data_IF_237563418154
#
_entry.id   IF_237563418154
#
_cell.length_a   1.000
_cell.length_b   1.000
_cell.length_c   1.000
_cell.angle_alpha   90.00
_cell.angle_beta   90.00
_cell.angle_gamma   90.00
#
_symmetry.space_group_name_H-M   'P 1'
#
loop_
_entity.id
_entity.type
_entity.pdbx_description
1 polymer ?
#
# COMPACT_ATOMS: atom_id res chain seq x y z
N UNK A 1 -6.23 -1.25 0.47
CA UNK A 1 -6.83 -0.34 -0.90
C UNK A 1 -7.75 0.05 -0.23
N UNK A 2 -7.53 1.75 -0.49
CA UNK A 2 -9.27 2.65 -0.40
C UNK A 2 -9.73 2.48 -1.79
N UNK A 3 -10.97 1.98 -2.17
CA UNK A 3 -11.92 1.83 -3.40
C UNK A 3 -11.69 3.15 -4.21
N UNK A 4 -11.91 3.21 -5.04
CA UNK A 4 -12.25 4.22 -6.12
C UNK A 4 -13.36 4.42 -5.72
N UNK A 5 -14.27 5.81 -5.65
CA UNK A 5 -15.16 6.10 -5.09
C UNK A 5 -16.25 6.20 -6.71
N UNK A 6 -15.47 6.07 -7.55
CA UNK A 6 -16.44 5.84 -9.12
C UNK A 6 -16.44 4.82 -9.22
N UNK A 7 -15.47 3.45 -8.95
CA UNK A 7 -16.05 2.06 -9.21
C UNK A 7 -17.24 1.62 -8.12
N UNK A 8 -16.93 2.31 -6.75
CA UNK A 8 -18.08 1.77 -6.04
C UNK A 8 -19.63 2.27 -6.50
N UNK A 9 -19.57 3.55 -7.37
CA UNK A 9 -20.64 4.30 -8.40
C UNK A 9 -21.19 3.35 -8.78
N UNK A 10 -20.68 2.62 -9.44
CA UNK A 10 -20.99 1.62 -10.86
C UNK A 10 -22.42 0.30 -10.17
N UNK A 11 -21.93 0.11 -8.96
CA UNK A 11 -22.98 -1.12 -8.16
C UNK A 11 -24.15 -0.56 -7.58
N UNK A 12 -25.45 -0.97 -7.89
CA UNK A 12 -26.72 -0.09 -7.62
C UNK A 12 -26.88 -0.56 -5.84
N UNK A 13 -25.68 0.23 -5.06
CA UNK A 13 -25.26 0.19 -3.49
C UNK A 13 -25.97 1.33 -3.21
N UNK A 14 -26.80 1.47 -2.08
CA UNK A 14 -26.75 2.73 -1.17
C UNK A 14 -25.28 2.70 -0.71
N UNK A 15 -25.30 4.38 -0.35
CA UNK A 15 -24.23 4.72 0.66
C UNK A 15 -24.05 4.11 1.96
N UNK A 16 -24.80 4.07 2.18
CA UNK A 16 -24.69 3.08 3.56
C UNK A 16 -23.61 1.78 3.18
N UNK A 17 -24.34 0.91 2.54
CA UNK A 17 -24.05 -0.10 2.33
C UNK A 17 -22.49 -0.26 1.69
N UNK A 18 -22.13 1.29 1.34
CA UNK A 18 -20.81 0.77 0.60
C UNK A 18 -19.99 1.32 1.75
N UNK A 19 -19.80 2.57 2.32
CA UNK A 19 -19.70 2.61 3.47
C UNK A 19 -19.22 1.53 4.59
N UNK A 20 -20.15 0.49 4.76
CA UNK A 20 -19.95 -0.81 5.56
C UNK A 20 -18.93 -1.77 5.10
N UNK A 21 -18.69 -1.68 3.33
CA UNK A 21 -17.78 -2.54 2.52
C UNK A 21 -16.38 -2.05 3.06
N UNK A 22 -16.38 -0.83 2.70
CA UNK A 22 -15.33 0.17 3.20
C UNK A 22 -14.76 -0.50 4.19
N UNK A 23 -15.53 -0.04 5.39
CA UNK A 23 -14.84 -0.20 6.86
C UNK A 23 -14.48 -2.20 6.80
N UNK A 24 -15.39 -2.76 6.14
CA UNK A 24 -14.83 -4.27 6.87
C UNK A 24 -13.04 -4.36 6.08
N UNK A 25 -13.16 -3.71 4.58
CA UNK A 25 -11.60 -3.71 4.12
C UNK A 25 -10.56 -3.27 4.94
N UNK A 26 -11.23 -2.47 5.39
CA UNK A 26 -10.35 -1.45 6.23
C UNK A 26 -9.97 -2.03 7.49
N UNK A 27 -10.72 -2.89 8.22
CA UNK A 27 -10.55 -3.13 9.30
C UNK A 27 -10.00 -4.55 9.05
N UNK A 28 -10.10 -5.38 8.40
CA UNK A 28 -9.42 -6.84 7.37
C UNK A 28 -8.04 -6.65 7.45
N UNK A 29 -7.42 -5.36 6.81
CA UNK A 29 -6.31 -5.00 6.68
C UNK A 29 -5.46 -4.36 7.74
N UNK A 30 -6.52 -3.42 8.26
CA UNK A 30 -5.93 -2.92 10.07
C UNK A 30 -5.16 -4.14 11.12
N UNK A 31 -6.03 -5.58 10.75
CA UNK A 31 -5.60 -6.81 11.62
C UNK A 31 -4.49 -7.48 11.32
N UNK A 32 -4.37 -7.46 9.85
CA UNK A 32 -3.38 -8.01 9.47
C UNK A 32 -1.96 -8.23 10.31
N UNK A 33 -1.32 -9.56 10.38
CA UNK A 33 0.08 -8.93 11.17
C UNK A 33 1.38 -8.62 9.83
N UNK A 34 0.96 -9.06 8.83
CA UNK A 34 1.59 -8.79 7.74
C UNK A 34 1.38 -6.94 7.57
N UNK A 35 2.85 -6.22 7.27
CA UNK A 35 2.34 -4.88 6.93
C UNK A 35 2.11 -4.59 5.28
N UNK A 36 1.21 -3.86 4.57
CA UNK A 36 0.18 -4.06 3.77
C UNK A 36 0.61 -2.51 3.16
N UNK A 37 0.99 -2.29 2.07
CA UNK A 37 1.42 -1.05 1.40
C UNK A 37 1.45 -1.25 -0.21
N UNK A 38 0.31 -0.20 -0.46
CA UNK A 38 -0.35 -0.50 -1.96
C UNK A 38 -0.16 1.26 -2.69
N UNK A 39 0.38 0.94 -3.70
CA UNK A 39 0.93 2.00 -4.92
C UNK A 39 -0.08 1.91 -6.25
N UNK A 40 -0.12 3.57 -6.34
CA UNK A 40 -0.53 3.56 -7.79
C UNK A 40 0.26 2.93 -8.57
N UNK A 41 0.44 2.42 -10.10
CA UNK A 41 1.33 2.68 -11.26
C UNK A 41 2.41 4.12 -11.41
N UNK A 42 2.33 4.80 -10.46
CA UNK A 42 3.22 5.96 -10.61
C UNK A 42 4.44 6.06 -9.22
N UNK A 43 3.82 4.77 -8.50
CA UNK A 43 4.28 4.79 -7.18
C UNK A 43 3.82 5.60 -6.32
N UNK A 44 2.90 6.65 -6.33
CA UNK A 44 2.15 7.18 -5.22
C UNK A 44 1.30 6.41 -4.29
N UNK A 45 1.34 6.45 -2.77
CA UNK A 45 1.48 5.63 -1.92
C UNK A 45 0.29 5.52 -1.60
N UNK A 46 -0.89 4.92 -1.68
CA UNK A 46 -2.60 4.72 -1.94
C UNK A 46 -2.76 4.03 -0.38
N UNK A 47 -2.39 3.75 0.47
CA UNK A 47 -2.42 2.90 1.80
C UNK A 47 -1.61 2.39 2.44
N UNK A 48 -1.54 1.86 3.59
CA UNK A 48 -0.68 1.37 4.51
C UNK A 48 -1.51 1.06 5.28
N UNK A 49 -1.34 -0.20 5.83
CA UNK A 49 -2.14 -0.55 7.43
C UNK A 49 -1.46 -0.50 8.70
N UNK A 50 -2.27 -0.94 9.70
CA UNK A 50 -1.68 -0.39 11.18
C UNK A 50 -0.33 -1.11 11.22
N UNK A 51 -0.43 -2.44 10.56
CA UNK A 51 1.18 -3.44 10.97
C UNK A 51 2.17 -2.70 10.36
N UNK A 52 2.13 -2.17 8.96
CA UNK A 52 2.66 -1.14 8.23
C UNK A 52 3.86 0.00 8.67
N UNK A 53 2.70 0.62 9.94
CA UNK A 53 2.91 2.15 10.95
C UNK A 53 4.11 1.58 11.34
N UNK A 54 3.23 0.14 12.33
CA UNK A 54 4.53 -0.61 13.83
C UNK A 54 5.65 -0.41 13.58
N UNK A 55 5.78 -1.57 12.15
CA UNK A 55 6.43 -2.18 11.79
C UNK A 55 7.81 -1.10 11.17
N UNK A 56 7.43 0.10 10.46
CA UNK A 56 8.08 0.84 9.61
C UNK A 56 8.55 1.73 11.03
N UNK A 57 7.48 2.49 11.47
CA UNK A 57 7.90 3.42 12.99
C UNK A 57 7.56 4.77 11.81
N UNK A 58 6.70 4.11 10.91
CA UNK A 58 6.79 5.54 10.18
C UNK A 58 4.83 5.84 10.20
N UNK A 59 4.43 7.16 10.39
CA UNK A 59 2.52 7.32 10.28
C UNK A 59 2.13 7.26 8.83
N UNK A 60 0.80 6.88 9.36
CA UNK A 60 0.35 7.16 7.77
C UNK A 60 0.00 8.29 7.30
N UNK A 61 0.27 9.35 7.73
CA UNK A 61 -0.14 10.50 7.00
C UNK A 61 1.15 11.07 6.45
N UNK A 62 2.68 10.42 7.22
CA UNK A 62 3.89 10.77 6.90
C UNK A 62 3.83 10.10 5.16
N UNK A 63 3.48 9.04 5.12
CA UNK A 63 3.67 8.25 3.35
C UNK A 63 2.17 8.49 2.32
N UNK A 64 1.03 8.35 2.92
CA UNK A 64 0.16 8.02 1.98
C UNK A 64 0.23 9.72 1.09
N UNK A 65 -0.42 9.74 -0.08
CA UNK A 65 -0.33 10.46 -0.71
C UNK A 65 1.12 11.33 -1.55
N UNK A 66 2.40 10.22 -0.91
CA UNK A 66 3.55 10.65 -1.09
C UNK A 66 3.95 9.68 -2.10
N UNK A 67 4.67 10.04 -3.44
CA UNK A 67 5.61 8.86 -4.11
C UNK A 67 6.62 8.50 -3.48
N UNK A 68 7.01 7.13 -3.91
CA UNK A 68 7.97 6.18 -3.41
C UNK A 68 9.27 7.01 -3.48
N UNK A 69 9.41 7.77 -4.96
CA UNK A 69 10.74 7.84 -4.83
C UNK A 69 11.25 10.02 -4.35
N UNK A 70 10.24 10.09 -3.80
CA UNK A 70 10.44 11.46 -3.29
C UNK A 70 10.54 10.96 -1.80
N UNK A 71 10.45 10.02 -1.04
CA UNK A 71 10.70 9.37 0.15
C UNK A 71 12.07 8.82 -0.16
N UNK A 72 12.38 8.27 -0.90
CA UNK A 72 13.67 7.64 -1.43
C UNK A 72 14.77 8.83 -1.29
N UNK A 73 14.30 9.42 -2.17
CA UNK A 73 14.73 11.49 -1.84
C UNK A 73 15.17 11.61 -0.70
N UNK A 74 14.26 11.71 -0.13
CA UNK A 74 14.66 12.19 1.48
C UNK A 74 15.28 11.44 2.57
N UNK A 75 15.57 9.69 1.92
CA UNK A 75 16.06 9.10 3.00
C UNK A 75 15.08 8.48 3.37
N UNK A 76 13.89 8.41 3.50
CA UNK A 76 13.02 7.86 4.26
C UNK A 76 12.95 6.50 3.99
N UNK A 77 12.75 6.12 2.92
CA UNK A 77 13.01 4.75 1.76
C UNK A 77 14.53 4.52 1.54
N UNK A 78 14.65 3.41 1.70
CA UNK A 78 15.85 2.51 0.96
C UNK A 78 15.90 0.87 0.02
N UNK A 79 16.08 1.40 -1.03
CA UNK A 79 15.75 -0.47 -1.63
C UNK A 79 14.50 -0.12 -1.82
N UNK A 80 13.60 0.59 -2.47
CA UNK A 80 11.81 0.36 -2.40
C UNK A 80 11.78 -0.69 -3.58
N UNK A 81 10.92 -1.70 -3.40
CA UNK A 81 9.92 -2.60 -3.98
C UNK A 81 9.62 -1.56 -5.15
N UNK A 82 8.61 -1.08 -5.04
CA UNK A 82 7.25 -0.68 -5.59
C UNK A 82 8.08 -0.50 -6.99
N UNK A 83 8.97 0.46 -7.22
CA UNK A 83 9.80 0.97 -8.15
C UNK A 83 10.21 -0.13 -9.42
N UNK A 84 10.57 -1.41 -8.88
CA UNK A 84 11.01 -2.41 -9.38
C UNK A 84 9.96 -3.49 -9.42
N UNK A 85 9.30 -3.49 -9.18
CA UNK A 85 7.73 -4.30 -9.45
C UNK A 85 7.21 -3.77 -10.95
N UNK A 86 6.94 -1.58 -10.43
CA UNK A 86 6.48 -1.45 -11.82
C UNK A 86 7.37 -1.24 -13.45
N UNK A 87 8.74 -1.18 -13.03
CA UNK A 87 9.77 -1.48 -13.94
C UNK A 87 9.51 -2.79 -14.58
N UNK A 88 9.63 -3.85 -13.81
CA UNK A 88 10.14 -5.18 -14.39
C UNK A 88 8.23 -6.37 -14.35
N UNK A 89 7.18 -5.64 -14.08
CA UNK A 89 6.65 -5.93 -14.36
C UNK A 89 5.89 -7.78 -13.55
N UNK A 90 6.41 -7.71 -12.52
CA UNK A 90 6.14 -9.16 -12.02
C UNK A 90 6.42 -9.00 -10.70
N UNK A 91 6.53 -10.22 -9.67
CA UNK A 91 6.75 -10.19 -8.41
C UNK A 91 7.56 -10.29 -8.18
N UNK A 92 8.66 -8.95 -6.92
CA UNK A 92 9.85 -9.18 -6.67
C UNK A 92 10.02 -9.12 -5.11
N UNK A 93 10.35 -10.23 -4.35
CA UNK A 93 10.89 -10.41 -3.43
C UNK A 93 12.66 -9.82 -2.75
N UNK A 94 12.46 -8.91 -1.91
CA UNK A 94 13.44 -8.44 -1.22
C UNK A 94 13.69 -8.30 0.11
N UNK A 95 14.81 -8.12 0.96
CA UNK A 95 15.12 -8.25 2.44
C UNK A 95 15.37 -6.69 3.23
N UNK A 96 14.34 -5.61 3.42
CA UNK A 96 14.65 -4.64 3.91
C UNK A 96 14.97 -4.72 5.68
N UNK A 97 14.69 -3.82 6.14
CA UNK A 97 15.31 -3.45 7.39
C UNK A 97 14.71 -2.41 7.65
N UNK A 98 13.73 -2.68 8.81
CA UNK A 98 12.92 -2.06 9.72
C UNK A 98 13.38 -0.79 10.63
N UNK A 99 12.99 0.32 11.00
CA UNK A 99 13.97 1.31 11.59
C UNK A 99 14.58 1.05 12.55
N UNK A 100 14.45 -0.62 13.29
CA UNK A 100 14.97 -0.52 14.99
C UNK A 100 15.58 -1.58 14.39
N UNK A 101 16.23 -1.84 12.87
CA UNK A 101 17.09 -2.84 12.68
C UNK A 101 16.69 -4.35 12.50
N UNK A 102 15.43 -4.91 12.48
CA UNK A 102 15.25 -5.91 12.33
C UNK A 102 14.49 -6.08 10.85
N UNK A 103 15.08 -7.24 10.45
CA UNK A 103 15.14 -7.45 9.22
C UNK A 103 13.64 -7.96 8.57
N UNK A 104 13.53 -7.43 7.67
CA UNK A 104 11.53 -7.74 6.97
C UNK A 104 11.73 -8.04 5.79
N UNK A 105 11.19 -9.39 5.56
CA UNK A 105 10.97 -9.75 4.06
C UNK A 105 9.57 -8.88 3.33
N UNK A 106 10.22 -8.36 2.19
CA UNK A 106 9.37 -7.64 1.48
C UNK A 106 8.96 -8.53 -0.01
N UNK A 107 7.82 -8.14 0.03
CA UNK A 107 6.94 -8.99 -1.13
C UNK A 107 6.32 -8.12 -2.18
N UNK A 108 6.52 -7.21 -3.42
CA UNK A 108 5.86 -6.53 -4.18
C UNK A 108 4.77 -7.48 -5.05
N UNK A 109 3.84 -7.45 -5.38
CA UNK A 109 3.41 -7.95 -6.55
C UNK A 109 2.30 -6.70 -7.55
N UNK A 110 2.63 -7.04 -8.52
CA UNK A 110 1.70 -6.15 -9.65
C UNK A 110 0.42 -6.36 -9.48
N UNK A 111 -0.90 -5.53 -9.26
CA UNK A 111 -2.32 -6.06 -9.79
C UNK A 111 -2.72 -4.83 -10.62
N UNK A 112 -3.44 -5.88 -11.57
CA UNK A 112 -4.20 -5.24 -12.49
C UNK A 112 -5.53 -5.12 -12.04
N UNK A 113 -6.25 -4.04 -13.08
CA UNK A 113 -7.45 -4.17 -13.43
C UNK A 113 -8.12 -4.73 -14.59
N UNK A 114 -9.34 -4.31 -14.56
CA UNK A 114 -10.28 -4.66 -15.74
C UNK A 114 -9.51 -4.39 -16.98
N UNK A 115 -9.36 -3.10 -17.63
CA UNK A 115 -8.25 -2.62 -18.34
C UNK A 115 -6.57 -3.51 -19.07
N UNK A 116 -6.33 -3.96 -17.92
CA UNK A 116 -4.67 -4.75 -17.73
C UNK A 116 -4.72 -5.79 -17.71
#
# INVERSE_FOLDING_TARGET
>A
MVPDLKHINRFPMNNQHMLQHECVYKIALDHLYDGVFITDNECKILYVNEAYTKMSGLKYEDVVGHYVDDLEAKGIFKNSTSPHVRRENKIISSIGKAKDGVEMLITGKPIYDENN
#
